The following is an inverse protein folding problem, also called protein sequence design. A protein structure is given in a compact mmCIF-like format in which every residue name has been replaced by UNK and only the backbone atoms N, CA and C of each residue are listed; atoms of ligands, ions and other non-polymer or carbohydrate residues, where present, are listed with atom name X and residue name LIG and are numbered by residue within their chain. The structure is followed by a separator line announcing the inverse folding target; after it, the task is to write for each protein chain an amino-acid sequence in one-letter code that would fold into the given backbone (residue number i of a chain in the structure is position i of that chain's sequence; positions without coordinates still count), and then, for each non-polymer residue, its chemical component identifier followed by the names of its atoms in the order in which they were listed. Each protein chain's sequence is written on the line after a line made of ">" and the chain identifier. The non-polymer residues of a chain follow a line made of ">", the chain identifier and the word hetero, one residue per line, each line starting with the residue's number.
data_IF_578272767093
#
_entry.id   IF_578272767093
#
_cell.length_a   1.000
_cell.length_b   1.000
_cell.length_c   1.000
_cell.angle_alpha   90.00
_cell.angle_beta   90.00
_cell.angle_gamma   90.00
#
_symmetry.space_group_name_H-M   'P 1'
#
loop_
_entity.id
_entity.type
_entity.pdbx_description
1 polymer ?
#
# COMPACT_ATOMS: atom_id res chain seq x y z
N UNK A 1 -25.20 4.65 -3.69
CA UNK A 1 -25.06 6.54 -3.62
C UNK A 1 -24.18 6.68 -3.68
N UNK A 2 -23.81 7.78 -4.64
CA UNK A 2 -22.03 8.41 -5.13
C UNK A 2 -22.88 9.90 -4.85
N UNK A 3 -22.67 10.22 -3.32
CA UNK A 3 -22.66 11.39 -3.07
C UNK A 3 -20.76 12.13 -3.45
N UNK A 4 -20.98 13.56 -3.98
CA UNK A 4 -20.06 14.07 -4.52
C UNK A 4 -19.64 15.41 -3.38
N UNK A 5 -18.26 14.88 -2.20
CA UNK A 5 -18.01 15.77 -1.19
C UNK A 5 -17.06 16.95 -1.47
N UNK A 6 -17.16 17.96 -1.26
CA UNK A 6 -16.46 19.33 -1.07
C UNK A 6 -15.35 19.10 -0.18
N UNK A 7 -14.14 19.66 -0.31
CA UNK A 7 -13.25 19.71 0.58
C UNK A 7 -13.72 20.11 1.82
N UNK A 8 -14.70 20.99 2.73
CA UNK A 8 -14.92 21.15 3.46
C UNK A 8 -15.50 20.09 4.57
N UNK A 9 -16.20 19.28 3.40
CA UNK A 9 -17.00 17.85 3.51
C UNK A 9 -15.72 16.88 4.18
N UNK A 10 -15.09 16.91 3.39
CA UNK A 10 -13.88 15.82 3.84
C UNK A 10 -13.12 16.28 4.96
N UNK A 11 -12.92 17.37 5.41
CA UNK A 11 -12.23 17.96 6.24
C UNK A 11 -13.29 17.39 7.36
N UNK A 12 -14.67 17.83 7.53
CA UNK A 12 -15.19 17.21 8.71
C UNK A 12 -15.38 15.82 8.95
N UNK A 13 -14.86 15.29 7.86
CA UNK A 13 -15.06 13.71 7.98
C UNK A 13 -13.78 13.12 8.66
N UNK A 14 -12.82 13.75 8.42
CA UNK A 14 -10.99 13.59 8.91
C UNK A 14 -10.97 14.18 9.93
N UNK A 15 -11.67 15.05 10.26
CA UNK A 15 -11.45 15.69 12.41
C UNK A 15 -12.42 15.09 13.00
N UNK A 16 -13.69 13.92 12.35
CA UNK A 16 -14.25 12.84 13.23
C UNK A 16 -13.25 11.64 14.08
N UNK A 17 -12.58 12.24 15.46
CA UNK A 17 -11.71 11.75 16.51
C UNK A 17 -12.01 9.96 16.75
N UNK A 18 -13.43 9.79 16.25
CA UNK A 18 -13.86 8.81 16.34
C UNK A 18 -13.74 7.46 15.56
N UNK A 19 -13.23 8.28 14.64
CA UNK A 19 -13.38 7.22 13.22
C UNK A 19 -12.06 6.39 13.14
N UNK A 20 -11.95 5.41 13.62
CA UNK A 20 -10.48 4.85 13.46
C UNK A 20 -10.28 4.25 12.37
N UNK A 21 -11.36 4.23 11.11
CA UNK A 21 -10.87 3.46 9.66
C UNK A 21 -11.98 4.29 8.85
N UNK A 22 -10.79 5.06 7.51
CA UNK A 22 -11.37 5.99 6.74
C UNK A 22 -11.02 4.97 4.96
N UNK A 23 -12.18 5.43 4.16
CA UNK A 23 -11.85 4.68 3.20
C UNK A 23 -11.98 5.91 2.16
N UNK A 24 -11.36 5.61 1.23
CA UNK A 24 -11.57 6.78 0.01
C UNK A 24 -11.42 6.13 -1.41
N UNK A 25 -12.83 6.29 -1.88
CA UNK A 25 -12.72 5.91 -3.23
C UNK A 25 -12.49 7.23 -4.16
N UNK A 26 -11.45 7.45 -4.84
CA UNK A 26 -11.57 8.94 -5.85
C UNK A 26 -11.40 8.70 -7.26
N UNK A 27 -12.08 9.13 -7.66
CA UNK A 27 -12.57 9.12 -9.26
C UNK A 27 -12.24 10.74 -10.38
N UNK A 28 -11.91 11.02 -11.26
CA UNK A 28 -12.11 12.04 -11.61
C UNK A 28 -10.62 12.86 -11.66
N UNK A 29 -11.00 13.79 -11.69
CA UNK A 29 -9.26 15.85 -11.81
C UNK A 29 -8.11 15.30 -10.90
N UNK A 30 -7.08 15.04 -11.19
CA UNK A 30 -6.15 15.16 -10.43
C UNK A 30 -5.77 15.91 -9.23
N UNK A 31 -5.93 17.21 -9.58
CA UNK A 31 -5.44 17.98 -8.71
C UNK A 31 -6.35 18.13 -7.53
N UNK A 32 -7.76 17.88 -7.43
CA UNK A 32 -8.60 17.76 -6.92
C UNK A 32 -8.03 16.62 -5.57
N UNK A 33 -7.66 15.57 -6.02
CA UNK A 33 -7.17 14.02 -5.34
C UNK A 33 -5.97 14.89 -4.58
N UNK A 34 -4.99 15.26 -5.11
CA UNK A 34 -3.54 15.87 -4.76
C UNK A 34 -3.79 16.97 -3.40
N UNK A 35 -4.82 17.37 -3.15
CA UNK A 35 -5.54 18.38 -1.68
C UNK A 35 -6.29 17.32 -0.86
N UNK A 36 -6.85 15.89 -1.47
CA UNK A 36 -7.47 15.48 -0.42
C UNK A 36 -6.81 14.69 0.16
N UNK A 37 -5.76 14.12 -0.34
CA UNK A 37 -4.58 13.27 -0.22
C UNK A 37 -3.78 14.12 0.33
N UNK A 38 -3.40 15.41 0.82
CA UNK A 38 -2.32 16.40 1.47
C UNK A 38 -2.76 16.46 2.50
N UNK A 39 -4.33 16.65 2.60
CA UNK A 39 -4.68 17.34 3.95
C UNK A 39 -4.81 15.77 4.47
N UNK A 40 -5.64 14.47 3.99
CA UNK A 40 -5.65 13.52 5.07
C UNK A 40 -4.25 12.71 5.45
N UNK A 41 -3.12 12.92 4.58
CA UNK A 41 -1.69 13.06 5.47
C UNK A 41 -1.32 13.77 6.22
N UNK A 42 -1.83 15.42 6.03
CA UNK A 42 -1.73 16.07 7.60
C UNK A 42 -2.85 15.93 8.57
N UNK A 43 -3.84 15.31 8.47
CA UNK A 43 -4.98 15.97 9.06
C UNK A 43 -5.87 14.68 9.90
N UNK A 44 -5.69 14.04 9.48
CA UNK A 44 -6.59 12.81 9.97
C UNK A 44 -6.12 11.73 11.31
N UNK A 45 -6.97 11.62 11.92
CA UNK A 45 -6.47 10.92 13.01
C UNK A 45 -7.11 9.55 13.12
N UNK A 46 -8.07 9.25 11.56
CA UNK A 46 -7.71 7.63 11.60
C UNK A 46 -7.08 6.97 11.53
N UNK A 47 -6.64 5.68 12.48
CA UNK A 47 -5.65 4.99 12.19
C UNK A 47 -5.51 3.54 11.03
N UNK A 48 -6.72 3.88 10.06
CA UNK A 48 -6.83 2.64 9.42
C UNK A 48 -7.30 3.87 7.74
N UNK A 49 -6.47 3.47 7.16
CA UNK A 49 -6.35 4.19 5.80
C UNK A 49 -6.21 3.16 4.51
N UNK A 50 -7.34 3.27 3.70
CA UNK A 50 -8.02 2.70 2.38
C UNK A 50 -8.05 3.54 1.06
N UNK A 51 -7.42 3.26 0.71
CA UNK A 51 -7.07 4.44 -0.41
C UNK A 51 -7.30 3.34 -1.74
N UNK A 52 -8.29 3.56 -2.54
CA UNK A 52 -8.89 3.14 -4.08
C UNK A 52 -8.77 4.02 -5.22
N UNK A 53 -8.28 3.81 -6.18
CA UNK A 53 -8.58 4.88 -7.16
C UNK A 53 -8.78 3.95 -8.37
N UNK A 54 -9.39 4.47 -9.46
CA UNK A 54 -9.80 4.11 -10.69
C UNK A 54 -9.33 3.29 -11.06
N UNK A 55 -7.72 3.69 -11.93
CA UNK A 55 -7.39 3.74 -12.59
C UNK A 55 -5.80 3.68 -12.45
N UNK A 56 -4.84 2.67 -13.07
CA UNK A 56 -3.19 2.51 -12.60
C UNK A 56 -2.44 4.48 -12.95
N UNK A 57 -3.35 4.88 -13.91
CA UNK A 57 -2.39 6.28 -14.36
C UNK A 57 -2.44 7.04 -12.97
N UNK A 58 -3.80 7.12 -12.45
CA UNK A 58 -4.46 8.37 -10.99
C UNK A 58 -3.04 7.61 -9.98
N UNK A 59 -3.45 6.27 -9.74
CA UNK A 59 -2.46 5.61 -8.55
C UNK A 59 -1.42 5.83 -8.58
N UNK A 60 -0.60 5.87 -9.77
CA UNK A 60 0.62 6.22 -10.00
C UNK A 60 1.22 7.94 -10.24
N UNK A 61 -0.04 8.27 -10.85
CA UNK A 61 0.02 9.95 -10.29
C UNK A 61 0.63 11.01 -9.14
N UNK A 62 -0.15 10.11 -7.89
CA UNK A 62 0.05 10.24 -6.77
C UNK A 62 0.68 9.24 -5.89
N UNK A 63 0.45 8.07 -5.81
CA UNK A 63 1.23 6.87 -4.71
C UNK A 63 3.00 7.54 -5.55
N UNK A 64 3.47 7.90 -5.08
CA UNK A 64 4.72 8.19 -5.48
C UNK A 64 5.72 7.48 -3.85
N UNK A 65 7.00 7.16 -3.91
CA UNK A 65 7.30 6.82 -2.73
C UNK A 65 7.84 7.57 -1.93
N UNK A 66 7.79 8.58 -1.94
CA UNK A 66 7.72 10.40 -0.83
C UNK A 66 6.11 10.63 -0.33
N UNK A 67 4.86 9.86 -0.87
CA UNK A 67 4.17 10.42 -0.34
C UNK A 67 3.16 8.86 0.78
N UNK A 68 3.66 7.79 -0.09
CA UNK A 68 3.37 5.97 0.52
C UNK A 68 4.32 6.70 1.77
N UNK A 69 5.72 6.60 2.26
CA UNK A 69 6.96 6.94 3.40
C UNK A 69 6.04 8.24 3.78
N UNK A 70 5.32 9.19 3.86
CA UNK A 70 4.33 10.15 4.99
C UNK A 70 3.27 9.01 5.06
N UNK A 71 2.96 8.40 4.49
CA UNK A 71 1.35 7.77 4.89
C UNK A 71 2.09 6.97 6.32
N UNK A 72 3.12 5.62 5.99
CA UNK A 72 3.39 4.84 6.73
C UNK A 72 3.86 5.71 8.20
N UNK A 73 3.90 6.75 8.32
CA UNK A 73 4.51 7.61 9.31
C UNK A 73 3.08 8.22 10.23
N UNK A 74 2.28 7.86 9.93
CA UNK A 74 0.94 8.45 10.06
C UNK A 74 -0.45 7.07 10.43
N UNK A 75 -0.48 6.21 10.03
CA UNK A 75 -1.51 5.32 10.09
C UNK A 75 -1.15 3.91 10.49
N UNK A 76 -1.79 3.19 11.31
CA UNK A 76 -1.36 2.03 11.83
C UNK A 76 -1.22 0.85 10.53
N UNK A 77 -2.66 0.99 9.95
CA UNK A 77 -2.96 0.05 8.66
C UNK A 77 -2.80 1.09 7.34
N UNK A 78 -2.13 0.47 6.50
CA UNK A 78 -2.66 1.48 4.90
C UNK A 78 -3.24 -0.31 4.19
N UNK A 79 -4.37 0.10 3.23
CA UNK A 79 -4.25 -0.81 2.19
C UNK A 79 -4.43 0.58 0.76
N UNK A 80 -3.76 -0.04 -0.18
CA UNK A 80 -3.53 1.03 -0.99
C UNK A 80 -3.63 0.04 -2.60
N UNK A 81 -4.92 0.74 -3.48
CA UNK A 81 -4.97 -0.50 -4.58
C UNK A 81 -3.83 0.26 -5.67
N UNK A 82 -3.34 0.03 -6.57
CA UNK A 82 -2.87 0.46 -8.40
C UNK A 82 -1.82 1.43 -7.52
N UNK A 83 -0.89 0.75 -6.91
CA UNK A 83 0.63 0.93 -6.24
C UNK A 83 1.51 0.60 -7.35
N UNK A 84 1.79 0.44 -8.30
CA UNK A 84 2.66 0.00 -9.64
C UNK A 84 3.72 0.72 -9.61
N UNK A 85 3.79 2.08 -9.22
CA UNK A 85 4.76 3.10 -8.98
C UNK A 85 5.48 2.91 -7.30
N UNK A 86 5.55 2.14 -6.89
CA UNK A 86 6.01 1.96 -5.47
C UNK A 86 7.19 1.39 -5.74
N UNK A 87 8.57 1.59 -5.56
CA UNK A 87 9.33 1.19 -5.40
C UNK A 87 9.87 0.03 -4.78
N UNK A 88 10.75 -0.93 -5.02
CA UNK A 88 11.60 -1.32 -3.79
C UNK A 88 11.96 -0.85 -2.87
N UNK A 89 12.69 -0.16 -2.90
CA UNK A 89 13.10 0.74 -1.59
C UNK A 89 12.26 1.34 -1.18
N UNK A 90 11.66 1.59 -1.47
CA UNK A 90 10.30 2.33 -0.98
C UNK A 90 9.90 1.65 0.59
N UNK A 91 9.20 -0.03 -0.07
CA UNK A 91 9.10 -0.60 0.62
C UNK A 91 10.01 -0.90 1.82
N UNK A 92 11.32 -0.91 1.47
CA UNK A 92 12.33 -1.55 2.19
C UNK A 92 12.27 -0.41 3.33
N UNK A 93 12.40 0.86 3.36
CA UNK A 93 12.11 2.08 4.08
C UNK A 93 11.14 1.69 5.04
N UNK A 94 9.96 1.67 4.31
CA UNK A 94 8.90 1.29 5.15
C UNK A 94 8.92 0.08 6.39
N UNK A 95 9.40 -0.71 5.72
CA UNK A 95 9.78 -2.24 6.70
C UNK A 95 10.64 -1.95 7.45
N UNK A 96 11.75 -0.89 7.66
CA UNK A 96 12.84 -0.58 8.56
C UNK A 96 12.24 0.08 9.30
N UNK A 97 11.35 0.90 8.75
CA UNK A 97 10.86 2.06 9.57
C UNK A 97 9.89 0.92 10.60
N UNK A 98 9.24 -0.01 10.20
CA UNK A 98 8.23 -0.99 11.05
C UNK A 98 8.79 -1.86 11.94
N UNK A 99 9.74 -1.57 11.59
CA UNK A 99 11.10 -2.95 12.63
C UNK A 99 11.48 -1.81 13.56
N UNK A 100 12.11 -0.91 13.32
CA UNK A 100 12.52 0.07 14.60
C UNK A 100 11.64 0.57 14.75
N UNK A 101 10.51 0.78 15.08
CA UNK A 101 9.47 1.64 15.47
C UNK A 101 9.20 3.34 15.26
N UNK A 102 10.24 3.50 13.99
CA UNK A 102 10.18 4.62 13.70
C UNK A 102 8.92 5.65 12.86
N UNK A 103 8.07 4.48 12.62
CA UNK A 103 6.84 4.59 11.97
C UNK A 103 5.28 3.89 12.63
N UNK A 104 4.40 4.59 12.41
CA UNK A 104 3.40 4.14 12.92
C UNK A 104 2.78 2.78 12.19
N UNK A 105 2.57 2.57 10.95
CA UNK A 105 2.64 1.40 10.06
C UNK A 105 2.99 0.13 10.66
N UNK A 106 1.78 -1.02 11.21
CA UNK A 106 2.10 -2.37 11.90
C UNK A 106 1.43 -3.08 10.50
N UNK A 107 0.83 -2.84 9.84
CA UNK A 107 0.16 -3.61 8.64
C UNK A 107 0.03 -3.04 7.52
N UNK A 108 0.30 -3.29 6.02
CA UNK A 108 -0.11 -2.29 4.70
C UNK A 108 -0.61 -3.33 4.00
N UNK A 109 -1.64 -3.36 2.80
CA UNK A 109 -2.10 -4.06 2.07
C UNK A 109 -1.63 -3.12 0.30
N UNK A 110 -0.83 -3.63 -0.20
CA UNK A 110 -0.66 -2.67 -1.91
C UNK A 110 -0.91 -4.03 -3.17
N UNK A 111 -1.94 -3.38 -3.48
CA UNK A 111 -2.83 -4.06 -4.61
C UNK A 111 -1.94 -3.69 -5.89
N UNK A 112 -1.58 -4.47 -6.89
CA UNK A 112 -0.93 -4.09 -8.13
C UNK A 112 0.33 -3.66 -7.97
N UNK A 113 1.02 -4.29 -7.40
CA UNK A 113 2.53 -3.97 -7.09
C UNK A 113 3.41 -4.41 -7.99
N UNK A 114 3.89 -3.99 -9.24
CA UNK A 114 5.28 -4.74 -10.11
C UNK A 114 5.68 -5.78 -9.14
N UNK A 115 5.19 -7.23 -9.65
CA UNK A 115 5.94 -8.45 -9.58
C UNK A 115 8.10 -7.78 -9.50
N UNK A 116 8.40 -7.34 -10.37
CA UNK A 116 9.83 -7.30 -9.85
C UNK A 116 10.17 -6.25 -8.42
N UNK A 117 9.23 -5.46 -8.31
CA UNK A 117 9.51 -4.63 -7.25
C UNK A 117 9.07 -5.35 -6.05
N UNK A 118 8.09 -6.25 -5.95
CA UNK A 118 7.98 -7.17 -5.17
C UNK A 118 8.93 -8.46 -4.73
N UNK A 119 9.46 -8.49 -6.07
CA UNK A 119 10.68 -9.83 -5.53
C UNK A 119 12.21 -8.75 -5.62
N UNK A 120 12.30 -7.63 -6.04
CA UNK A 120 13.55 -7.10 -5.29
C UNK A 120 12.97 -6.64 -3.85
N UNK A 121 12.43 -6.28 -3.37
CA UNK A 121 11.50 -5.93 -1.78
C UNK A 121 12.12 -7.12 -1.39
N UNK A 122 11.41 -8.36 -1.82
CA UNK A 122 11.63 -9.45 -0.61
C UNK A 122 13.33 -10.04 -0.76
N UNK A 123 13.99 -9.93 -1.53
CA UNK A 123 15.80 -10.17 -1.77
C UNK A 123 16.24 -9.02 -1.07
N UNK A 124 15.86 -8.08 -0.65
CA UNK A 124 16.06 -6.97 0.87
C UNK A 124 15.75 -7.06 1.94
N UNK A 125 15.12 -7.40 2.08
CA UNK A 125 14.47 -8.09 3.78
C UNK A 125 15.09 -9.97 3.64
N UNK A 126 15.62 -10.27 2.90
CA UNK A 126 16.50 -11.33 3.17
C UNK A 126 15.37 -12.72 2.87
N UNK A 127 14.80 -12.57 2.03
CA UNK A 127 13.91 -13.61 1.46
C UNK A 127 14.41 -13.60 0.49
N UNK A 128 14.23 -15.39 -0.28
CA UNK A 128 14.41 -15.89 -1.72
C UNK A 128 13.21 -16.60 -1.84
N UNK A 129 13.34 -16.81 -3.10
CA UNK A 129 12.31 -17.80 -3.85
C UNK A 129 13.42 -18.87 -4.47
N UNK A 130 13.24 -20.58 -4.42
CA UNK A 130 13.82 -21.42 -4.86
C UNK A 130 13.16 -22.64 -5.17
N UNK A 131 12.68 -23.05 -6.11
CA UNK A 131 11.69 -24.48 -6.49
C UNK A 131 10.47 -23.90 -5.88
N UNK A 132 9.60 -23.06 -6.05
CA UNK A 132 8.28 -23.00 -5.44
C UNK A 132 8.16 -22.39 -4.11
N UNK A 133 9.10 -22.34 -3.35
CA UNK A 133 9.61 -22.31 -1.93
C UNK A 133 10.27 -20.78 -1.23
N UNK A 134 9.52 -20.46 -0.44
CA UNK A 134 9.99 -19.19 0.15
C UNK A 134 10.92 -19.92 1.27
N UNK A 135 12.49 -18.85 1.35
CA UNK A 135 13.31 -19.77 2.37
C UNK A 135 13.78 -18.31 2.70
N UNK A 136 13.68 -18.21 4.19
CA UNK A 136 14.29 -16.41 5.07
C UNK A 136 15.36 -17.39 5.96
N UNK A 137 16.18 -16.81 6.59
CA UNK A 137 17.17 -16.67 7.46
C UNK A 137 17.29 -16.34 8.92
N UNK A 138 15.96 -15.22 8.73
CA UNK A 138 15.17 -14.86 9.93
C UNK A 138 13.81 -15.16 9.96
N UNK A 139 13.00 -14.69 11.33
CA UNK A 139 12.08 -15.03 12.47
C UNK A 139 10.36 -14.54 11.24
N UNK A 140 10.61 -15.04 9.54
CA UNK A 140 9.75 -14.52 8.79
C UNK A 140 9.12 -15.37 8.59
N UNK A 141 8.22 -15.29 8.30
CA UNK A 141 6.73 -16.31 7.77
C UNK A 141 6.35 -16.06 6.62
N UNK A 142 6.17 -16.20 5.54
CA UNK A 142 5.11 -15.98 4.22
C UNK A 142 4.72 -17.20 4.20
N UNK A 143 3.69 -16.56 3.20
CA UNK A 143 2.13 -17.24 2.64
C UNK A 143 1.98 -16.83 1.69
N UNK A 144 2.14 -17.57 0.61
CA UNK A 144 1.56 -17.54 -0.97
C UNK A 144 -0.41 -17.58 -1.04
N UNK A 145 -0.93 -16.71 -1.26
CA UNK A 145 -2.44 -16.64 -1.07
C UNK A 145 -3.21 -16.95 -2.24
N UNK A 146 -2.62 -17.91 -2.92
CA UNK A 146 -3.11 -17.95 -4.66
C UNK A 146 -3.43 -19.66 -5.20
N UNK A 147 -4.25 -19.63 -5.24
CA UNK A 147 -5.02 -21.02 -6.05
C UNK A 147 -5.49 -21.18 -7.21
N UNK A 148 -5.54 -19.82 -7.92
CA UNK A 148 -5.28 -20.29 -9.32
C UNK A 148 -4.52 -19.53 -10.65
N UNK A 149 -4.16 -19.85 -11.89
CA UNK A 149 -3.71 -19.77 -12.80
C UNK A 149 -4.26 -18.27 -13.11
N UNK A 150 -5.20 -17.50 -12.87
CA UNK A 150 -5.85 -16.10 -12.62
C UNK A 150 -6.02 -15.32 -11.73
N UNK A 151 -5.31 -15.68 -10.76
CA UNK A 151 -5.06 -14.15 -9.78
C UNK A 151 -3.67 -14.09 -9.79
N UNK A 152 -3.61 -12.57 -9.50
CA UNK A 152 -2.64 -12.44 -8.65
C UNK A 152 -1.57 -12.97 -7.90
N UNK A 153 0.02 -13.11 -8.13
CA UNK A 153 0.39 -13.71 -6.58
C UNK A 153 0.49 -12.97 -5.84
N UNK A 154 -0.36 -13.27 -4.75
CA UNK A 154 -0.54 -12.62 -3.50
C UNK A 154 0.18 -13.36 -2.42
N UNK A 155 1.02 -12.75 -1.79
CA UNK A 155 1.77 -13.43 -0.68
C UNK A 155 1.79 -12.44 0.44
N UNK A 156 1.70 -12.25 1.67
CA UNK A 156 1.68 -12.67 3.03
C UNK A 156 3.18 -12.51 3.93
N UNK A 157 3.28 -11.87 4.38
CA UNK A 157 4.42 -11.73 5.23
C UNK A 157 4.25 -11.11 6.74
N UNK A 158 4.70 -12.32 7.48
CA UNK A 158 4.66 -11.63 8.91
C UNK A 158 6.09 -11.92 9.97
N UNK A 159 6.19 -10.63 10.75
CA UNK A 159 7.25 -10.66 11.25
C UNK A 159 7.18 -9.49 12.90
N UNK A 160 6.69 -10.56 13.56
CA UNK A 160 6.32 -10.60 14.95
C UNK A 160 4.70 -10.00 14.88
N UNK A 161 4.34 -8.75 15.22
CA UNK A 161 3.39 -8.03 14.97
C UNK A 161 3.13 -7.35 13.30
N UNK A 162 3.83 -7.11 12.76
CA UNK A 162 4.43 -6.77 11.56
C UNK A 162 3.00 -7.71 9.88
N UNK A 163 2.66 -6.97 9.84
CA UNK A 163 1.99 -7.75 8.71
C UNK A 163 2.05 -6.72 7.08
N UNK A 164 2.71 -7.47 6.07
CA UNK A 164 2.57 -7.09 4.89
C UNK A 164 1.98 -7.67 3.63
N UNK A 165 1.03 -7.38 3.41
CA UNK A 165 0.45 -8.07 2.09
C UNK A 165 0.56 -7.18 0.47
N UNK A 166 0.94 -8.00 -0.52
CA UNK A 166 1.79 -7.65 -1.63
C UNK A 166 0.67 -8.55 -2.71
N UNK A 167 -0.35 -7.75 -3.56
CA UNK A 167 -0.68 -7.97 -4.67
C UNK A 167 0.14 -8.03 -5.72
N UNK A 168 0.23 -9.09 -6.63
CA UNK A 168 1.14 -9.08 -7.72
C UNK A 168 1.01 -8.46 -8.83
N UNK A 169 1.28 -7.64 -9.73
CA UNK A 169 0.75 -7.45 -11.25
C UNK A 169 1.64 -8.01 -12.12
N UNK A 170 0.97 -8.79 -12.86
CA UNK A 170 1.93 -9.57 -13.64
C UNK A 170 1.54 -8.61 -15.38
N UNK A 171 2.30 -7.61 -15.66
CA UNK A 171 2.19 -7.05 -16.85
C UNK A 171 2.30 -8.06 -17.49
N UNK A 172 1.63 -8.69 -18.73
CA UNK A 172 1.08 -9.59 -19.76
C UNK A 172 1.20 -8.47 -21.20
N UNK A 173 2.56 -8.16 -21.27
CA UNK A 173 2.73 -7.06 -22.21
C UNK A 173 3.00 -7.98 -23.67
N UNK A 174 2.37 -7.73 -24.27
CA UNK A 174 1.87 -8.26 -25.49
C UNK A 174 2.47 -7.36 -26.44
N UNK A 175 3.86 -7.03 -26.91
CA UNK A 175 4.13 -5.71 -27.54
C UNK A 175 3.80 -6.45 -29.08
N UNK A 176 3.01 -5.79 -29.31
CA UNK A 176 2.40 -5.89 -31.03
C UNK A 176 3.44 -4.49 -31.94
#
# INVERSE_FOLDING_TARGET
>A
DRRSYSMDGIRKIAHNTSMKYLRIDLSGASNFHHKVYNYLSNNSDASILDLRFQNAVMGNEIIIDSFFLSLSRKFECLKISRCESITAEALHQVYKGMIDGSVKLLKFHLENVYKRNSNSFLSLIGISFRRGKFFSDRDIEVFEDGHSNFTPDIFRIFVGSIEIVMDNYVYNGVFG
#
